data_IF_495053280986
#
_entry.id   IF_495053280986
#
_cell.length_a   1.000
_cell.length_b   1.000
_cell.length_c   1.000
_cell.angle_alpha   90.00
_cell.angle_beta   90.00
_cell.angle_gamma   90.00
#
_symmetry.space_group_name_H-M   'P 1'
#
loop_
_entity.id
_entity.type
_entity.pdbx_description
1 polymer ?
#
# COMPACT_ATOMS: atom_id res chain seq x y z
N UNK A 1 -26.42 41.28 -3.52
CA UNK A 1 -25.08 41.64 -2.81
C UNK A 1 -24.42 42.89 -4.03
N UNK A 2 -24.32 42.58 -4.79
CA UNK A 2 -23.42 43.18 -6.10
C UNK A 2 -24.11 44.56 -6.75
N UNK A 3 -25.42 44.54 -6.97
CA UNK A 3 -26.17 45.19 -7.89
C UNK A 3 -26.38 46.50 -7.29
N UNK A 4 -26.86 47.37 -8.45
CA UNK A 4 -27.31 48.72 -7.50
C UNK A 4 -28.66 48.97 -7.99
N UNK A 5 -29.85 49.28 -7.19
CA UNK A 5 -31.29 49.19 -7.23
C UNK A 5 -31.70 50.40 -8.03
N UNK A 6 -30.76 51.27 -8.11
CA UNK A 6 -31.81 52.29 -8.80
C UNK A 6 -31.23 52.45 -10.13
N UNK A 7 -29.47 52.49 -10.83
CA UNK A 7 -29.58 52.19 -11.55
C UNK A 7 -30.04 50.49 -12.85
N UNK A 8 -30.09 49.71 -11.66
CA UNK A 8 -30.38 48.19 -12.39
C UNK A 8 -28.64 47.22 -12.76
N UNK A 9 -27.89 47.61 -12.58
CA UNK A 9 -26.97 47.50 -12.85
C UNK A 9 -25.76 46.82 -11.67
N UNK A 10 -25.15 45.69 -12.43
CA UNK A 10 -23.80 44.99 -11.58
C UNK A 10 -22.39 45.41 -11.95
N UNK A 11 -21.79 45.73 -11.01
CA UNK A 11 -20.32 46.11 -11.32
C UNK A 11 -19.52 44.44 -10.90
N UNK A 12 -18.72 44.31 -12.04
CA UNK A 12 -18.54 42.22 -12.26
C UNK A 12 -17.23 42.72 -11.36
N UNK A 13 -16.17 43.53 -11.99
CA UNK A 13 -15.36 43.98 -10.78
C UNK A 13 -15.60 43.96 -9.14
N UNK A 14 -16.15 44.41 -8.96
CA UNK A 14 -16.79 44.39 -7.69
C UNK A 14 -17.08 43.28 -7.24
N UNK A 15 -17.95 42.64 -7.86
CA UNK A 15 -18.18 40.99 -7.59
C UNK A 15 -17.02 40.20 -7.80
N UNK A 16 -16.07 39.79 -8.86
CA UNK A 16 -14.87 39.15 -8.91
C UNK A 16 -14.23 39.58 -7.37
N UNK A 17 -13.85 40.88 -7.26
CA UNK A 17 -13.38 41.15 -5.75
C UNK A 17 -13.82 40.38 -4.43
N UNK A 18 -15.13 40.57 -4.62
CA UNK A 18 -15.82 39.53 -3.67
C UNK A 18 -15.62 38.25 -3.79
N UNK A 19 -15.28 37.69 -5.16
CA UNK A 19 -15.23 36.14 -5.54
C UNK A 19 -13.88 35.51 -4.49
N UNK A 20 -12.88 36.68 -4.74
CA UNK A 20 -11.35 36.71 -4.54
C UNK A 20 -11.35 36.46 -3.00
N UNK A 21 -12.31 37.54 -2.40
CA UNK A 21 -12.66 37.71 -0.83
C UNK A 21 -12.67 36.12 -0.28
N UNK A 22 -13.55 34.94 -1.01
CA UNK A 22 -13.67 33.71 -0.22
C UNK A 22 -12.91 32.78 -0.35
N UNK A 23 -11.88 33.14 -0.72
CA UNK A 23 -10.41 32.14 -0.92
C UNK A 23 -10.61 31.67 -2.55
N UNK A 24 -11.23 31.59 -2.99
CA UNK A 24 -11.41 31.36 -5.13
C UNK A 24 -10.27 31.84 -5.70
N UNK A 25 -9.70 31.39 -6.18
CA UNK A 25 -8.51 32.34 -7.15
C UNK A 25 -9.23 32.54 -8.37
N UNK A 26 -9.06 33.58 -9.15
CA UNK A 26 -8.98 33.57 -10.99
C UNK A 26 -8.92 32.68 -11.88
N UNK A 27 -7.89 30.99 -11.49
CA UNK A 27 -7.40 30.51 -12.35
C UNK A 27 -7.99 29.09 -11.84
N UNK A 28 -9.47 28.78 -11.33
CA UNK A 28 -10.17 27.97 -10.90
C UNK A 28 -11.21 27.09 -11.96
N UNK A 29 -10.33 26.29 -12.47
CA UNK A 29 -10.82 25.55 -13.70
C UNK A 29 -12.57 25.63 -13.48
N UNK A 30 -13.43 25.85 -12.52
CA UNK A 30 -15.05 25.78 -12.20
C UNK A 30 -15.26 26.89 -12.45
N UNK A 31 -14.62 27.98 -12.43
CA UNK A 31 -14.48 29.18 -13.03
C UNK A 31 -14.45 29.90 -14.18
N UNK A 32 -13.88 29.10 -15.27
CA UNK A 32 -13.50 29.26 -16.68
C UNK A 32 -14.68 29.77 -17.32
N UNK A 33 -15.73 28.82 -17.51
CA UNK A 33 -16.99 29.55 -18.33
C UNK A 33 -16.99 31.11 -17.83
N UNK A 34 -17.48 31.53 -16.90
CA UNK A 34 -17.56 32.22 -16.08
C UNK A 34 -16.83 34.06 -16.75
N UNK A 35 -15.28 33.18 -16.39
CA UNK A 35 -14.31 34.38 -16.87
C UNK A 35 -14.21 34.47 -18.47
N UNK A 36 -14.37 33.15 -19.15
CA UNK A 36 -14.25 33.47 -20.74
C UNK A 36 -15.59 34.28 -21.39
N UNK A 37 -17.20 34.33 -20.40
CA UNK A 37 -18.44 34.81 -20.87
C UNK A 37 -18.03 36.78 -20.15
N UNK A 38 -17.20 36.73 -19.33
CA UNK A 38 -16.54 38.10 -18.66
C UNK A 38 -16.12 38.68 -19.87
N UNK A 39 -15.52 37.88 -20.44
CA UNK A 39 -14.26 38.23 -21.55
C UNK A 39 -15.20 38.89 -23.19
N UNK A 40 -15.86 37.77 -23.36
CA UNK A 40 -16.92 37.86 -24.26
C UNK A 40 -17.23 39.56 -24.25
N UNK A 41 -18.28 39.71 -23.01
CA UNK A 41 -19.55 40.92 -22.92
C UNK A 41 -18.25 41.95 -23.08
N UNK A 42 -17.03 41.84 -22.17
CA UNK A 42 -16.05 42.75 -22.45
C UNK A 42 -15.74 43.35 -23.90
N UNK A 43 -15.18 42.22 -24.57
CA UNK A 43 -15.55 42.62 -26.40
C UNK A 43 -16.28 43.06 -26.78
N UNK A 44 -17.71 42.85 -26.57
CA UNK A 44 -19.00 43.26 -27.06
C UNK A 44 -18.88 44.89 -26.34
N UNK A 45 -18.99 45.06 -25.44
CA UNK A 45 -18.83 46.38 -24.97
C UNK A 45 -18.11 47.18 -25.41
N UNK A 46 -16.88 47.40 -26.07
CA UNK A 46 -16.23 47.83 -26.46
C UNK A 46 -15.17 48.86 -25.40
N UNK A 47 -15.41 48.71 -24.22
CA UNK A 47 -14.89 49.62 -23.32
C UNK A 47 -13.39 48.91 -22.68
N UNK A 48 -12.88 50.00 -23.15
CA UNK A 48 -11.33 50.00 -23.02
C UNK A 48 -10.73 50.32 -21.32
N UNK A 49 -11.77 51.06 -20.56
CA UNK A 49 -11.57 51.21 -19.46
C UNK A 49 -11.53 50.43 -18.07
N UNK A 50 -10.66 50.30 -17.49
CA UNK A 50 -10.91 49.01 -16.87
C UNK A 50 -11.61 48.87 -15.25
N UNK A 51 -11.98 50.21 -14.94
CA UNK A 51 -12.53 50.84 -13.48
C UNK A 51 -14.15 50.99 -13.70
N UNK A 52 -15.10 50.08 -14.48
CA UNK A 52 -16.58 49.65 -14.02
C UNK A 52 -17.09 48.71 -15.29
N UNK A 53 -16.83 47.43 -15.43
CA UNK A 53 -17.97 46.52 -16.15
C UNK A 53 -19.32 46.53 -15.49
N UNK A 54 -20.16 47.82 -15.98
CA UNK A 54 -21.49 47.58 -15.80
C UNK A 54 -22.54 46.78 -16.80
N UNK A 55 -23.19 45.74 -16.14
CA UNK A 55 -23.86 44.70 -16.90
C UNK A 55 -25.25 45.18 -16.05
N UNK A 56 -26.33 44.66 -17.25
CA UNK A 56 -27.53 44.56 -16.38
C UNK A 56 -27.91 43.15 -16.13
N UNK A 57 -28.93 42.96 -15.15
CA UNK A 57 -28.80 42.18 -14.55
C UNK A 57 -29.16 40.64 -15.63
N UNK A 58 -30.00 40.62 -16.64
CA UNK A 58 -29.85 39.45 -17.43
C UNK A 58 -28.33 38.65 -18.06
N UNK A 59 -27.90 40.09 -18.75
CA UNK A 59 -26.42 39.81 -18.98
C UNK A 59 -25.65 38.96 -18.07
N UNK A 60 -25.84 39.40 -16.77
CA UNK A 60 -25.07 38.97 -15.46
C UNK A 60 -25.21 37.63 -15.48
N UNK A 61 -26.52 37.04 -15.12
CA UNK A 61 -27.28 36.02 -15.06
C UNK A 61 -26.66 35.22 -16.02
N UNK A 62 -26.09 35.56 -16.85
CA UNK A 62 -25.98 34.84 -18.48
C UNK A 62 -24.06 34.76 -17.95
N UNK A 63 -23.60 35.63 -17.62
CA UNK A 63 -22.41 35.66 -16.80
C UNK A 63 -21.91 33.91 -16.29
N UNK A 64 -22.84 34.09 -14.82
CA UNK A 64 -22.92 33.28 -13.57
C UNK A 64 -23.46 31.79 -14.22
N UNK A 65 -24.35 31.78 -15.08
CA UNK A 65 -25.39 30.71 -15.22
C UNK A 65 -24.92 29.16 -14.59
N UNK A 66 -23.81 29.18 -15.52
CA UNK A 66 -22.91 27.57 -15.71
C UNK A 66 -22.13 27.37 -14.72
N UNK A 67 -21.76 28.28 -14.00
CA UNK A 67 -20.99 28.13 -12.55
C UNK A 67 -21.82 28.56 -11.34
N UNK A 68 -23.11 28.66 -11.52
CA UNK A 68 -23.95 29.13 -10.22
C UNK A 68 -24.01 28.59 -8.84
N UNK A 69 -23.56 27.60 -8.82
CA UNK A 69 -23.62 26.53 -7.96
C UNK A 69 -22.58 26.98 -6.91
N UNK A 70 -21.24 27.32 -8.00
CA UNK A 70 -19.77 27.24 -6.53
C UNK A 70 -19.82 28.95 -6.17
N UNK A 71 -20.54 29.88 -7.46
CA UNK A 71 -21.14 31.03 -6.89
C UNK A 71 -21.67 31.04 -5.79
N UNK A 72 -22.86 30.77 -5.65
CA UNK A 72 -24.06 30.71 -4.29
C UNK A 72 -23.03 30.38 -3.53
N UNK A 73 -22.59 28.68 -3.15
CA UNK A 73 -21.78 28.76 -2.04
C UNK A 73 -20.69 29.53 -1.50
N UNK A 74 -19.72 30.11 -2.49
CA UNK A 74 -18.88 30.89 -1.72
C UNK A 74 -20.01 32.23 -0.85
N UNK A 75 -20.62 32.91 -1.68
CA UNK A 75 -21.50 33.86 -1.05
C UNK A 75 -22.19 33.31 0.37
N UNK A 76 -22.94 32.78 0.03
CA UNK A 76 -23.89 31.94 1.05
C UNK A 76 -22.49 31.27 2.25
N UNK A 77 -21.79 31.64 2.60
CA UNK A 77 -20.60 31.12 3.60
C UNK A 77 -20.42 29.43 3.69
N UNK A 78 -21.14 29.00 2.70
CA UNK A 78 -21.71 27.27 3.18
C UNK A 78 -19.98 26.76 2.58
N UNK A 79 -18.84 27.29 2.30
CA UNK A 79 -17.41 26.30 2.01
C UNK A 79 -16.88 26.00 3.38
N UNK A 80 -16.56 24.74 3.67
CA UNK A 80 -15.74 24.72 4.74
C UNK A 80 -15.52 25.79 6.00
N UNK A 81 -14.61 26.53 5.32
CA UNK A 81 -14.37 27.47 5.71
C UNK A 81 -14.85 29.11 5.52
N UNK A 82 -15.98 29.46 5.88
CA UNK A 82 -16.76 30.41 6.16
C UNK A 82 -16.33 31.86 6.06
N UNK A 83 -15.27 32.24 7.21
CA UNK A 83 -14.69 33.22 7.15
C UNK A 83 -13.06 33.26 6.68
N UNK A 84 -13.11 32.90 5.66
CA UNK A 84 -11.32 32.11 4.61
C UNK A 84 -10.06 33.59 5.34
N UNK A 85 -10.92 34.76 5.20
CA UNK A 85 -10.15 36.05 5.59
C UNK A 85 -9.06 35.53 6.33
N UNK A 86 -10.23 35.63 7.70
CA UNK A 86 -9.55 35.77 9.12
C UNK A 86 -8.75 34.37 9.73
N UNK A 87 -9.22 33.43 8.44
CA UNK A 87 -8.60 32.54 9.22
C UNK A 87 -6.69 32.25 8.48
N UNK A 88 -6.81 32.80 7.23
CA UNK A 88 -5.77 33.40 7.07
C UNK A 88 -4.47 34.08 7.09
N UNK A 89 -5.41 35.16 8.17
CA UNK A 89 -4.81 36.39 9.30
C UNK A 89 -4.02 35.09 10.33
N UNK A 90 -4.69 33.93 10.87
CA UNK A 90 -4.16 33.38 11.33
C UNK A 90 -3.33 32.41 11.20
N UNK A 91 -3.09 31.81 9.71
CA UNK A 91 -2.05 31.26 9.17
C UNK A 91 -0.96 31.98 9.13
N UNK A 92 -0.95 33.60 8.76
CA UNK A 92 0.12 34.47 8.77
C UNK A 92 0.11 34.35 10.02
N UNK A 93 -0.04 34.58 11.01
CA UNK A 93 0.39 34.39 12.47
C UNK A 93 1.45 33.28 13.20
N UNK A 94 0.82 32.42 12.53
CA UNK A 94 1.64 31.09 12.73
C UNK A 94 2.84 31.08 11.69
N UNK A 95 2.64 31.53 10.32
CA UNK A 95 4.34 31.39 9.88
C UNK A 95 4.90 32.42 10.26
N UNK A 96 4.76 33.70 10.99
CA UNK A 96 5.84 34.34 11.51
C UNK A 96 6.02 33.89 13.00
N UNK A 97 5.60 33.33 13.48
CA UNK A 97 6.20 32.37 14.42
C UNK A 97 7.01 31.24 14.54
N UNK A 98 6.58 30.41 13.27
CA UNK A 98 7.46 29.50 12.53
C UNK A 98 8.84 30.34 12.54
N UNK A 99 8.57 31.07 11.54
CA UNK A 99 9.70 31.55 10.73
C UNK A 99 10.79 31.86 11.78
N UNK A 100 10.69 31.86 13.03
CA UNK A 100 11.77 32.22 13.76
C UNK A 100 12.64 31.24 14.38
N UNK A 101 12.08 29.85 14.13
CA UNK A 101 12.88 28.87 14.69
C UNK A 101 13.71 28.61 13.52
N UNK A 102 15.64 28.59 13.84
CA UNK A 102 16.08 28.49 13.08
C UNK A 102 16.98 27.27 13.03
N UNK A 103 16.55 26.46 14.00
CA UNK A 103 17.13 25.03 14.51
C UNK A 103 16.92 23.90 13.79
N UNK A 104 18.21 23.16 13.75
CA UNK A 104 18.10 22.23 12.76
C UNK A 104 19.38 22.88 11.50
N UNK A 105 20.02 21.68 10.86
CA UNK A 105 20.98 21.70 9.48
C UNK A 105 20.52 21.05 8.15
N UNK A 106 20.83 21.84 7.22
CA UNK A 106 20.46 21.70 5.70
C UNK A 106 20.93 19.96 5.42
N UNK A 107 20.85 18.99 5.26
CA UNK A 107 21.50 17.81 4.53
C UNK A 107 23.06 17.98 3.99
N UNK A 108 23.84 17.55 4.51
CA UNK A 108 24.96 18.09 4.04
C UNK A 108 25.67 16.34 3.01
N UNK A 109 24.79 15.61 3.05
CA UNK A 109 25.22 14.56 2.10
C UNK A 109 25.42 14.31 0.65
N UNK A 110 23.97 14.92 0.26
CA UNK A 110 23.63 15.73 -1.15
C UNK A 110 23.84 17.10 -1.51
N UNK A 111 25.32 17.41 -1.85
CA UNK A 111 25.29 18.65 -2.17
C UNK A 111 24.28 19.70 -2.81
N UNK A 112 23.26 19.34 -3.60
CA UNK A 112 22.47 19.99 -4.37
C UNK A 112 21.20 20.60 -3.38
N UNK A 113 21.20 19.72 -2.61
CA UNK A 113 19.89 20.21 -1.08
C UNK A 113 21.02 20.59 0.09
N UNK A 114 22.37 20.26 0.05
CA UNK A 114 23.17 21.19 0.89
C UNK A 114 23.11 22.51 0.57
N UNK A 115 23.23 22.78 -0.14
CA UNK A 115 23.50 23.89 -1.01
C UNK A 115 22.02 25.44 -0.59
N UNK A 116 20.80 24.74 -0.59
CA UNK A 116 19.81 25.06 -0.31
C UNK A 116 20.16 25.88 0.67
N UNK A 117 19.15 26.77 0.65
CA UNK A 117 19.22 28.59 1.23
C UNK A 117 18.58 27.85 2.72
N UNK A 118 19.03 27.64 3.89
CA UNK A 118 18.05 27.08 5.14
C UNK A 118 17.19 28.15 5.71
N UNK A 119 17.20 29.26 5.08
CA UNK A 119 16.07 30.28 5.63
C UNK A 119 14.91 30.56 4.49
N UNK A 120 14.75 29.36 3.61
CA UNK A 120 13.66 29.38 2.73
C UNK A 120 12.28 28.45 3.90
N UNK A 121 11.73 29.28 3.77
CA UNK A 121 10.28 28.60 4.44
C UNK A 121 9.22 29.27 3.71
N UNK A 122 7.94 28.45 3.54
CA UNK A 122 6.95 28.38 2.79
C UNK A 122 5.67 27.70 2.98
N UNK A 123 4.77 28.25 2.92
CA UNK A 123 3.59 27.51 3.83
C UNK A 123 2.06 27.78 2.43
N UNK A 124 1.85 26.52 1.57
CA UNK A 124 0.47 26.85 0.55
C UNK A 124 -0.63 25.59 1.40
N UNK A 125 -1.76 26.25 1.16
CA UNK A 125 -3.29 25.34 1.49
C UNK A 125 -4.09 25.76 0.34
N UNK A 126 -4.93 24.26 0.03
CA UNK A 126 -5.80 24.35 -0.38
C UNK A 126 -7.19 23.78 0.46
N UNK A 127 -8.49 24.34 0.59
CA UNK A 127 -9.36 23.61 0.96
C UNK A 127 -10.01 22.56 0.05
N UNK A 128 -11.33 21.48 0.49
CA UNK A 128 -11.78 20.40 -0.44
C UNK A 128 -12.54 21.61 -1.38
N UNK A 129 -13.06 22.51 -0.71
CA UNK A 129 -14.02 23.60 -1.45
C UNK A 129 -13.17 24.13 -2.74
N UNK A 130 -12.18 24.01 -2.32
CA UNK A 130 -10.92 24.98 -3.78
C UNK A 130 -10.33 26.12 -2.93
N UNK A 131 -10.75 26.58 -1.60
CA UNK A 131 -10.55 27.96 -1.38
C UNK A 131 -8.61 28.00 -1.17
N UNK A 132 -7.66 28.45 -1.67
CA UNK A 132 -6.77 28.65 -1.62
C UNK A 132 -5.44 30.17 -0.67
N UNK A 133 -4.42 29.36 -0.29
CA UNK A 133 -3.87 30.60 0.34
C UNK A 133 -2.33 30.12 0.22
N UNK A 134 -1.23 30.96 -0.17
CA UNK A 134 -0.08 30.82 -0.08
C UNK A 134 1.09 31.78 0.78
N UNK A 135 1.84 31.41 1.40
CA UNK A 135 2.66 32.48 1.98
C UNK A 135 3.83 32.50 2.15
N UNK A 136 5.46 33.11 2.28
CA UNK A 136 6.13 32.80 2.01
C UNK A 136 6.86 32.19 0.08
N UNK A 137 7.95 31.72 0.44
CA UNK A 137 8.91 31.10 -0.62
C UNK A 137 8.01 30.06 -1.69
N UNK A 138 6.86 30.04 -1.68
CA UNK A 138 6.04 29.43 -2.69
C UNK A 138 5.53 28.99 -3.86
N UNK A 139 6.94 29.55 -4.51
CA UNK A 139 7.60 29.38 -5.34
C UNK A 139 8.94 28.75 -6.11
N UNK A 140 9.40 28.98 -4.78
CA UNK A 140 10.97 28.28 -4.95
C UNK A 140 10.51 26.77 -5.12
N UNK A 141 11.10 26.22 -6.24
CA UNK A 141 11.15 24.85 -6.34
C UNK A 141 12.09 23.78 -5.44
N UNK A 142 11.45 23.08 -5.17
CA UNK A 142 12.60 21.98 -4.19
C UNK A 142 11.97 20.80 -4.86
N UNK A 143 13.23 19.48 -4.55
CA UNK A 143 12.32 18.60 -4.95
C UNK A 143 11.36 17.42 -4.14
N UNK A 144 10.30 17.15 -4.91
CA UNK A 144 9.63 16.20 -4.04
C UNK A 144 10.10 14.96 -3.03
N UNK A 145 11.12 14.69 -3.81
CA UNK A 145 12.13 13.27 -3.80
C UNK A 145 11.50 12.30 -4.25
N UNK A 146 11.68 11.24 -4.15
CA UNK A 146 11.28 9.87 -5.64
C UNK A 146 9.98 9.46 -4.94
N UNK A 147 9.14 10.03 -6.10
CA UNK A 147 7.61 9.08 -5.97
C UNK A 147 7.62 7.94 -6.00
N UNK A 148 8.73 6.92 -6.77
CA UNK A 148 8.34 5.97 -7.25
C UNK A 148 8.75 5.40 -5.71
N UNK A 149 9.72 5.78 -4.61
CA UNK A 149 10.16 4.92 -3.69
C UNK A 149 8.85 5.15 -2.89
N UNK A 150 8.29 6.20 -2.29
CA UNK A 150 7.25 5.99 -1.42
C UNK A 150 6.07 5.41 -2.33
N UNK A 151 6.09 5.02 -3.24
CA UNK A 151 5.13 4.38 -3.73
C UNK A 151 5.06 3.18 -3.33
N UNK A 152 5.94 2.25 -3.44
CA UNK A 152 6.62 0.94 -2.99
C UNK A 152 6.45 0.76 -1.66
N UNK A 153 7.14 1.86 -0.99
CA UNK A 153 7.24 2.37 0.78
C UNK A 153 5.94 1.65 1.17
N UNK A 154 5.14 2.79 0.65
CA UNK A 154 3.66 2.74 0.84
C UNK A 154 3.23 1.15 0.55
N UNK A 155 3.44 0.94 -0.30
CA UNK A 155 3.04 -0.59 -0.67
C UNK A 155 3.17 -1.95 -0.01
N UNK A 156 4.37 -1.92 0.87
CA UNK A 156 5.45 -2.53 1.67
C UNK A 156 4.75 -2.31 2.93
N UNK A 157 4.40 -0.71 3.57
CA UNK A 157 3.34 -1.06 4.33
C UNK A 157 2.00 -1.41 4.62
N UNK A 158 1.29 -1.31 3.62
CA UNK A 158 -0.02 -2.28 3.15
C UNK A 158 0.21 -3.38 3.74
N UNK A 159 1.27 -4.33 2.67
CA UNK A 159 1.73 -5.84 2.56
C UNK A 159 2.21 -6.30 4.55
N UNK A 160 2.55 -5.26 5.35
CA UNK A 160 3.00 -5.14 6.56
C UNK A 160 1.87 -5.30 7.22
N UNK A 161 0.87 -4.53 6.95
CA UNK A 161 -0.11 -4.64 8.32
C UNK A 161 -0.01 -3.12 9.09
N UNK A 162 0.94 -2.26 9.13
CA UNK A 162 1.63 -1.09 9.73
C UNK A 162 2.46 -1.34 10.72
N UNK A 163 2.54 -3.05 10.65
CA UNK A 163 3.93 -2.86 11.11
C UNK A 163 5.02 -2.64 10.97
N UNK A 164 6.02 -2.55 11.84
CA UNK A 164 7.61 -1.83 11.16
C UNK A 164 8.36 -2.14 9.75
N UNK A 165 8.18 -1.05 9.39
CA UNK A 165 9.33 -0.80 7.90
C UNK A 165 10.23 0.31 8.13
N UNK A 166 11.24 0.09 7.93
CA UNK A 166 12.60 1.14 8.05
C UNK A 166 13.19 1.10 6.67
N UNK A 167 14.36 1.81 6.83
CA UNK A 167 15.59 2.30 5.78
C UNK A 167 16.95 2.50 6.23
N UNK A 168 17.58 1.64 5.90
CA UNK A 168 18.81 1.52 6.44
C UNK A 168 19.83 2.55 5.22
N UNK A 169 20.10 3.69 5.78
CA UNK A 169 20.89 4.67 4.76
C UNK A 169 22.26 4.01 4.61
N UNK A 170 22.66 3.72 5.48
CA UNK A 170 24.38 2.86 5.67
C UNK A 170 25.06 2.17 4.77
N UNK A 171 23.38 1.09 4.85
CA UNK A 171 23.99 -0.22 3.82
C UNK A 171 23.29 0.07 2.38
N UNK A 172 22.61 1.25 2.29
CA UNK A 172 22.26 1.39 0.77
C UNK A 172 23.55 2.27 0.13
N UNK A 173 24.23 3.43 0.77
CA UNK A 173 25.92 3.50 0.69
C UNK A 173 26.57 2.61 0.62
N UNK A 174 26.73 1.92 1.17
CA UNK A 174 27.48 0.73 1.05
C UNK A 174 27.56 0.12 -0.43
N UNK A 175 26.09 -0.38 -0.09
CA UNK A 175 25.73 -1.38 -1.50
C UNK A 175 26.16 -0.22 -2.64
N UNK A 176 25.50 0.69 -2.63
CA UNK A 176 25.78 1.96 -4.33
C UNK A 176 27.82 1.72 -4.54
N UNK A 177 28.03 2.19 -3.31
CA UNK A 177 29.57 1.80 -3.25
C UNK A 177 30.72 0.64 -3.81
N UNK A 178 29.96 -0.20 -3.16
CA UNK A 178 30.79 -1.71 -4.01
C UNK A 178 29.52 -2.49 -5.08
N UNK A 179 28.90 -1.91 -5.90
CA UNK A 179 27.47 -2.32 -6.73
C UNK A 179 28.92 -2.51 -7.94
N UNK A 180 29.57 -2.71 -8.52
CA UNK A 180 30.40 -2.98 -9.87
C UNK A 180 29.78 -4.07 -10.54
N UNK A 181 29.49 -5.31 -10.22
CA UNK A 181 28.71 -6.15 -10.67
C UNK A 181 27.31 -5.48 -11.01
N UNK A 182 26.83 -4.97 -10.05
CA UNK A 182 25.10 -4.77 -10.65
C UNK A 182 24.87 -3.78 -11.67
N UNK A 183 25.95 -2.64 -11.69
CA UNK A 183 26.20 -1.71 -12.92
C UNK A 183 26.89 -2.44 -14.16
N UNK A 184 27.49 -3.39 -14.17
CA UNK A 184 28.31 -3.74 -15.71
C UNK A 184 26.95 -4.79 -16.24
N UNK A 185 25.87 -5.64 -15.34
CA UNK A 185 24.57 -5.94 -15.54
C UNK A 185 23.86 -5.04 -16.15
N UNK A 186 23.65 -4.01 -15.47
CA UNK A 186 22.57 -2.73 -15.80
C UNK A 186 22.93 -2.24 -17.30
N UNK A 187 24.54 -2.03 -17.27
CA UNK A 187 24.63 -1.22 -18.41
C UNK A 187 24.65 -2.78 -19.97
N UNK A 188 24.77 -4.08 -19.38
CA UNK A 188 24.66 -4.90 -20.41
C UNK A 188 23.02 -5.30 -20.86
N UNK A 189 22.19 -4.95 -19.64
CA UNK A 189 20.89 -4.70 -20.32
C UNK A 189 20.20 -3.16 -21.02
N UNK A 190 20.97 -2.37 -20.84
CA UNK A 190 21.04 -1.41 -21.95
C UNK A 190 21.16 -1.63 -23.28
N UNK A 191 22.31 -2.19 -23.27
CA UNK A 191 22.78 -2.33 -24.69
C UNK A 191 21.63 -3.57 -25.31
N UNK A 192 21.37 -4.27 -24.34
CA UNK A 192 20.01 -5.45 -25.44
C UNK A 192 18.64 -4.87 -24.87
N UNK A 193 18.68 -3.48 -24.79
CA UNK A 193 17.22 -3.10 -24.72
C UNK A 193 16.13 -3.76 -24.18
N UNK A 194 16.77 -4.42 -22.98
CA UNK A 194 15.88 -4.81 -21.72
C UNK A 194 15.30 -3.84 -21.14
N UNK A 195 15.68 -2.73 -20.97
CA UNK A 195 14.40 -1.43 -20.61
C UNK A 195 13.54 -0.96 -21.24
N UNK A 196 12.67 -0.31 -20.80
CA UNK A 196 11.39 0.49 -21.19
C UNK A 196 12.01 1.76 -22.13
N UNK A 197 11.41 2.46 -22.80
CA UNK A 197 12.17 3.83 -23.64
C UNK A 197 12.15 4.56 -22.99
N UNK A 198 13.29 5.41 -22.72
CA UNK A 198 13.45 6.60 -21.85
C UNK A 198 13.72 6.51 -20.42
N UNK A 199 14.07 5.12 -19.72
CA UNK A 199 14.31 4.56 -18.97
C UNK A 199 15.69 5.68 -18.62
N UNK A 200 16.19 5.92 -17.23
CA UNK A 200 17.62 6.35 -16.97
C UNK A 200 18.43 5.52 -16.14
N UNK A 201 18.80 5.29 -16.54
CA UNK A 201 19.73 3.82 -15.92
C UNK A 201 20.12 3.96 -14.54
N UNK A 202 20.97 5.54 -14.05
CA UNK A 202 20.96 5.77 -12.61
C UNK A 202 20.70 5.63 -11.75
N UNK A 203 19.43 6.75 -12.26
CA UNK A 203 18.33 6.73 -11.26
C UNK A 203 17.66 5.27 -10.94
N UNK A 204 17.56 4.16 -12.24
CA UNK A 204 16.77 3.04 -11.63
C UNK A 204 17.95 1.96 -10.53
N UNK A 205 19.18 2.06 -10.98
CA UNK A 205 19.85 1.63 -10.06
C UNK A 205 19.72 2.09 -8.76
N UNK A 206 20.11 3.67 -8.47
CA UNK A 206 19.42 3.90 -7.08
C UNK A 206 18.64 3.74 -6.51
N UNK A 207 17.68 3.18 -7.13
CA UNK A 207 16.05 2.91 -6.76
C UNK A 207 15.79 1.35 -6.56
N UNK A 208 16.49 0.47 -7.06
CA UNK A 208 17.43 -1.02 -6.79
C UNK A 208 18.41 -0.82 -5.82
N UNK A 209 19.24 -0.39 -5.04
CA UNK A 209 19.73 0.26 -4.23
C UNK A 209 18.90 0.34 -2.50
N UNK A 210 18.27 1.19 -3.36
CA UNK A 210 16.94 1.97 -2.03
C UNK A 210 16.23 0.73 -1.47
N UNK A 211 15.51 -0.47 -2.38
CA UNK A 211 14.69 -1.18 -2.43
C UNK A 211 15.09 -2.45 -1.49
N UNK A 212 16.55 -2.79 -2.30
CA UNK A 212 17.70 -3.75 -1.28
C UNK A 212 17.93 -3.49 0.28
N UNK A 213 18.01 -1.54 0.45
CA UNK A 213 17.90 -1.10 2.06
C UNK A 213 16.97 -1.22 3.14
N UNK A 214 15.73 -1.59 2.56
CA UNK A 214 14.44 -1.40 3.38
C UNK A 214 15.12 -2.38 4.37
N UNK A 215 14.06 -2.47 5.47
CA UNK A 215 14.25 -2.93 6.76
C UNK A 215 12.84 -3.41 7.13
N UNK A 216 12.89 -4.93 7.69
CA UNK A 216 11.57 -5.27 8.10
C UNK A 216 11.92 -5.92 9.29
N UNK A 217 10.94 -6.63 10.62
CA UNK A 217 11.42 -7.22 11.71
C UNK A 217 10.86 -8.52 10.80
N UNK A 218 11.45 -9.57 11.89
CA UNK A 218 10.76 -10.92 11.65
C UNK A 218 8.55 -10.98 11.77
N UNK A 219 8.31 -10.19 12.61
CA UNK A 219 7.01 -10.11 13.09
C UNK A 219 6.88 -9.63 11.49
N UNK A 220 6.93 -8.16 11.07
CA UNK A 220 6.34 -7.87 9.50
C UNK A 220 7.02 -8.51 8.67
N UNK A 221 7.69 -9.47 8.50
CA UNK A 221 7.62 -10.05 7.08
C UNK A 221 7.19 -11.28 7.29
N UNK A 222 6.48 -12.02 8.21
CA UNK A 222 5.73 -12.89 8.51
C UNK A 222 4.28 -12.38 8.24
N UNK A 223 3.70 -11.28 8.36
CA UNK A 223 3.05 -10.50 7.80
C UNK A 223 2.98 -10.52 6.16
N UNK A 224 4.30 -9.83 5.77
CA UNK A 224 3.80 -9.62 4.72
C UNK A 224 4.10 -11.44 3.69
N UNK A 225 4.51 -12.15 4.27
CA UNK A 225 4.39 -13.64 3.92
C UNK A 225 2.79 -14.12 3.91
N UNK A 226 2.10 -13.96 5.12
CA UNK A 226 1.09 -14.07 5.13
C UNK A 226 0.12 -13.03 4.44
N UNK A 227 0.31 -12.63 4.00
CA UNK A 227 -0.55 -11.77 2.94
C UNK A 227 -0.32 -12.29 1.37
N UNK A 228 0.63 -12.96 1.06
CA UNK A 228 1.37 -13.76 -0.20
C UNK A 228 0.08 -14.92 -0.03
N UNK A 229 0.20 -15.56 1.23
CA UNK A 229 -0.21 -16.77 1.78
C UNK A 229 -2.18 -17.19 1.34
N UNK A 230 -2.50 -15.37 1.64
CA UNK A 230 -3.93 -14.91 1.67
C UNK A 230 -4.39 -14.66 0.28
N UNK A 231 -3.64 -15.03 -0.99
CA UNK A 231 -4.13 -14.44 -2.47
C UNK A 231 -3.99 -13.07 -1.94
N UNK A 232 -3.42 -12.46 -1.88
CA UNK A 232 -3.23 -10.74 -1.82
C UNK A 232 -3.49 -9.63 -0.70
N UNK A 233 -4.53 -10.21 0.14
CA UNK A 233 -5.68 -9.76 1.24
C UNK A 233 -4.48 -9.58 2.32
N UNK A 234 -4.53 -8.63 3.00
CA UNK A 234 -3.29 -8.39 4.72
C UNK A 234 -4.41 -9.48 5.48
N UNK A 235 -3.75 -10.11 6.22
CA UNK A 235 -4.35 -10.89 7.31
C UNK A 235 -5.04 -9.99 8.81
N UNK A 236 -4.04 -8.85 8.68
CA UNK A 236 -4.64 -8.31 10.06
C UNK A 236 -5.34 -7.12 9.37
N UNK A 237 -5.72 -6.33 8.71
CA UNK A 237 -6.02 -5.21 8.11
C UNK A 237 -7.18 -5.74 6.95
N UNK A 238 -7.34 -6.75 6.17
CA UNK A 238 -8.45 -6.93 5.17
C UNK A 238 -8.28 -6.49 4.07
N UNK A 239 -6.71 -5.65 4.30
CA UNK A 239 -6.89 -4.81 2.83
C UNK A 239 -6.42 -5.50 1.70
N UNK A 240 -7.16 -5.04 0.52
CA UNK A 240 -6.54 -6.05 -0.82
C UNK A 240 -5.33 -5.35 -1.09
N UNK A 241 -4.18 -5.89 -0.95
CA UNK A 241 -3.06 -5.03 -1.41
C UNK A 241 -2.30 -5.18 -3.12
N UNK A 242 -2.44 -6.83 -3.22
CA UNK A 242 -2.04 -7.81 -4.47
C UNK A 242 -3.32 -8.15 -4.87
N UNK A 243 -3.13 -8.35 -6.16
CA UNK A 243 -3.95 -8.51 -7.17
C UNK A 243 -3.73 -10.31 -6.27
N UNK A 244 -4.94 -10.94 -6.60
CA UNK A 244 -4.36 -12.66 -6.86
C UNK A 244 -3.89 -13.39 -8.07
N UNK A 245 -3.77 -12.47 -9.23
CA UNK A 245 -2.88 -13.18 -10.06
C UNK A 245 -1.86 -12.86 -9.90
N UNK A 246 -1.24 -12.16 -9.71
CA UNK A 246 0.04 -11.26 -8.87
C UNK A 246 0.92 -12.21 -8.06
N UNK A 247 0.21 -12.79 -7.13
CA UNK A 247 0.67 -13.44 -5.84
C UNK A 247 0.70 -14.49 -6.45
N UNK A 248 -0.48 -15.43 -7.53
CA UNK A 248 0.10 -16.74 -7.83
C UNK A 248 1.44 -16.69 -8.71
N UNK A 249 1.30 -15.89 -9.43
CA UNK A 249 2.25 -15.59 -10.28
C UNK A 249 4.22 -15.42 -9.55
N UNK A 250 3.49 -14.98 -8.19
CA UNK A 250 4.87 -14.55 -7.36
C UNK A 250 5.25 -16.06 -6.70
N UNK A 251 4.79 -16.61 -6.27
CA UNK A 251 4.39 -17.45 -5.46
C UNK A 251 5.14 -19.23 -6.20
N UNK A 252 4.55 -19.04 -7.50
CA UNK A 252 5.46 -20.18 -8.20
C UNK A 252 6.95 -19.59 -9.16
N UNK A 253 7.45 -18.46 -8.99
CA UNK A 253 8.53 -18.23 -9.19
C UNK A 253 9.51 -18.24 -8.06
N UNK A 254 8.59 -17.73 -6.89
CA UNK A 254 9.80 -18.12 -5.25
C UNK A 254 10.00 -19.97 -5.16
N UNK A 255 9.14 -20.66 -6.02
CA UNK A 255 9.08 -21.99 -5.59
C UNK A 255 9.97 -22.27 -6.46
N UNK A 256 10.34 -21.88 -8.03
CA UNK A 256 11.49 -22.61 -8.85
C UNK A 256 12.71 -21.59 -9.05
N UNK A 257 12.53 -20.13 -8.07
CA UNK A 257 13.99 -19.42 -8.10
C UNK A 257 14.25 -18.42 -6.83
N UNK A 258 13.80 -18.78 -5.61
CA UNK A 258 13.53 -17.85 -4.49
C UNK A 258 14.86 -18.49 -3.86
N UNK A 259 15.58 -19.40 -3.77
CA UNK A 259 17.00 -19.69 -2.78
C UNK A 259 18.01 -20.01 -3.62
N UNK A 260 18.41 -18.74 -4.12
CA UNK A 260 19.65 -18.84 -5.04
C UNK A 260 19.77 -20.30 -6.05
N UNK A 261 21.04 -20.89 -5.96
CA UNK A 261 21.50 -21.96 -6.88
C UNK A 261 20.71 -23.61 -6.28
N UNK A 262 19.92 -23.28 -4.80
CA UNK A 262 19.24 -24.02 -3.94
C UNK A 262 18.22 -24.41 -4.01
N UNK A 263 17.42 -23.63 -4.93
CA UNK A 263 16.62 -23.42 -5.43
C UNK A 263 15.76 -24.58 -6.23
N UNK A 264 16.02 -25.30 -6.98
CA UNK A 264 15.74 -26.67 -7.28
C UNK A 264 15.49 -27.84 -6.22
N UNK A 265 16.77 -27.50 -5.59
CA UNK A 265 16.98 -28.97 -4.05
C UNK A 265 16.00 -28.56 -3.49
N UNK A 266 15.53 -27.27 -3.33
CA UNK A 266 14.51 -26.93 -1.73
C UNK A 266 13.54 -27.27 -2.05
N UNK A 267 13.43 -26.86 -3.55
CA UNK A 267 11.70 -26.77 -3.97
C UNK A 267 11.11 -28.60 -4.16
N UNK A 268 12.58 -29.74 -4.63
CA UNK A 268 12.25 -31.16 -4.20
C UNK A 268 11.96 -31.46 -2.72
N UNK A 269 12.99 -30.72 -2.08
CA UNK A 269 13.22 -31.47 -0.57
C UNK A 269 11.66 -30.90 0.86
N UNK A 270 12.15 -29.71 0.38
CA UNK A 270 10.52 -28.56 1.01
C UNK A 270 9.52 -28.49 0.38
N UNK A 271 9.17 -28.38 -0.71
CA UNK A 271 8.18 -27.99 -1.72
C UNK A 271 7.57 -26.63 -1.31
N UNK A 272 7.90 -25.84 -0.67
CA UNK A 272 7.05 -24.18 -0.45
C UNK A 272 8.17 -23.16 -0.68
N UNK A 273 7.01 -22.39 -1.36
CA UNK A 273 7.55 -21.15 -1.82
C UNK A 273 8.62 -20.34 -0.92
N UNK A 274 9.32 -20.07 -1.33
CA UNK A 274 10.63 -19.14 -0.43
C UNK A 274 11.59 -18.01 -1.14
N UNK A 275 11.66 -17.54 -0.58
CA UNK A 275 12.99 -16.52 -0.90
C UNK A 275 14.24 -16.12 -0.04
N UNK A 276 15.08 -16.80 -0.21
CA UNK A 276 16.76 -16.14 0.95
C UNK A 276 16.87 -14.62 0.40
N UNK A 277 17.13 -13.97 1.13
CA UNK A 277 18.37 -12.71 1.50
C UNK A 277 19.49 -13.16 2.02
N UNK A 278 20.71 -12.04 1.64
CA UNK A 278 22.12 -12.32 2.14
C UNK A 278 22.35 -12.01 3.60
N UNK A 279 21.35 -11.02 4.04
CA UNK A 279 21.06 -10.63 5.23
C UNK A 279 20.74 -11.94 6.70
N UNK A 280 20.66 -12.62 5.96
CA UNK A 280 19.86 -14.35 6.38
C UNK A 280 18.59 -13.98 6.57
N UNK A 281 17.84 -13.49 5.74
CA UNK A 281 16.26 -13.53 5.86
C UNK A 281 15.81 -14.63 5.53
N UNK A 282 14.79 -15.49 5.41
CA UNK A 282 14.08 -16.73 4.48
C UNK A 282 12.82 -15.73 4.81
N UNK A 283 11.88 -15.51 3.89
CA UNK A 283 10.57 -15.66 3.68
C UNK A 283 10.05 -17.17 3.39
N UNK A 284 8.59 -17.59 3.91
CA UNK A 284 8.30 -18.83 3.21
C UNK A 284 6.80 -19.00 3.75
N UNK A 285 6.43 -19.36 2.16
CA UNK A 285 4.78 -19.00 2.33
C UNK A 285 4.28 -20.58 2.64
N UNK A 286 3.07 -20.88 3.06
CA UNK A 286 2.22 -21.89 2.83
C UNK A 286 1.10 -21.82 2.60
N UNK A 287 0.86 -21.27 1.02
CA UNK A 287 -0.50 -20.96 0.51
C UNK A 287 -1.62 -21.66 1.32
N UNK A 288 -2.79 -20.51 1.47
CA UNK A 288 -3.97 -20.47 2.36
C UNK A 288 -3.88 -20.60 3.06
N UNK A 289 -2.30 -21.08 4.43
CA UNK A 289 -2.04 -21.17 5.07
C UNK A 289 -1.79 -20.07 6.25
N UNK A 290 -0.52 -20.34 5.97
CA UNK A 290 0.63 -19.56 6.61
C UNK A 290 1.62 -18.52 6.27
N UNK A 291 1.92 -17.23 6.52
CA UNK A 291 3.51 -16.90 6.27
C UNK A 291 5.10 -17.16 7.31
N UNK A 292 6.23 -17.28 7.31
CA UNK A 292 6.41 -17.25 8.07
C UNK A 292 7.86 -15.98 7.46
N UNK A 293 8.52 -15.81 8.03
CA UNK A 293 9.70 -14.59 8.04
C UNK A 293 10.87 -15.45 8.63
N UNK A 294 11.65 -16.45 8.49
CA UNK A 294 13.09 -16.79 9.55
C UNK A 294 14.42 -15.87 9.39
N UNK A 295 14.93 -15.52 10.58
CA UNK A 295 16.22 -14.51 10.26
C UNK A 295 17.37 -15.64 10.88
N UNK A 296 18.30 -15.56 10.37
CA UNK A 296 19.81 -16.18 10.69
C UNK A 296 20.75 -15.45 10.23
N UNK A 297 21.51 -14.61 10.33
CA UNK A 297 22.55 -14.21 9.67
C UNK A 297 23.87 -14.73 8.96
N UNK A 298 24.09 -16.42 9.94
CA UNK A 298 25.21 -17.09 9.19
C UNK A 298 24.59 -17.67 7.81
N UNK A 299 25.18 -17.87 6.63
CA UNK A 299 24.50 -18.16 5.35
C UNK A 299 25.76 -19.36 5.13
N UNK A 300 25.13 -20.18 4.43
CA UNK A 300 25.97 -21.24 3.58
C UNK A 300 26.45 -21.54 2.26
N UNK A 301 27.33 -22.10 1.80
CA UNK A 301 28.26 -22.13 0.75
C UNK A 301 27.01 -21.32 -0.82
N UNK A 302 26.10 -21.03 -0.62
CA UNK A 302 24.94 -21.11 -1.85
C UNK A 302 23.90 -19.85 -1.23
N UNK A 303 24.40 -19.19 -0.18
CA UNK A 303 24.19 -17.57 0.29
C UNK A 303 22.71 -17.37 1.42
N UNK A 304 22.09 -18.96 1.38
CA UNK A 304 20.88 -19.13 2.49
C UNK A 304 21.10 -19.22 3.73
N UNK A 305 20.50 -19.03 4.51
CA UNK A 305 20.26 -19.16 6.31
C UNK A 305 20.43 -20.73 6.58
N UNK A 306 21.59 -20.99 7.01
CA UNK A 306 21.38 -22.28 7.50
C UNK A 306 20.58 -23.20 8.52
N UNK A 307 20.10 -21.92 9.75
CA UNK A 307 19.10 -22.20 10.55
C UNK A 307 18.05 -22.51 10.07
N UNK A 308 17.49 -21.31 8.79
CA UNK A 308 16.55 -20.93 8.13
C UNK A 308 15.94 -21.92 7.16
N UNK A 309 16.85 -22.72 6.70
CA UNK A 309 16.68 -23.75 5.83
C UNK A 309 16.44 -25.04 6.32
N UNK A 310 17.16 -25.82 7.55
CA UNK A 310 17.31 -26.92 8.55
C UNK A 310 15.84 -26.39 8.74
N UNK A 311 15.27 -25.77 9.60
CA UNK A 311 13.79 -25.60 9.82
C UNK A 311 12.89 -25.54 8.97
N UNK A 312 13.32 -25.32 7.71
CA UNK A 312 12.30 -25.16 6.58
C UNK A 312 12.23 -27.16 6.90
N UNK A 313 13.07 -27.89 6.58
CA UNK A 313 13.17 -28.83 6.08
C UNK A 313 12.52 -29.87 7.41
N UNK A 314 13.15 -29.25 9.02
CA UNK A 314 11.95 -30.06 9.61
C UNK A 314 10.71 -29.90 9.81
N UNK A 315 10.16 -28.34 9.34
CA UNK A 315 8.63 -28.27 9.42
C UNK A 315 8.08 -29.17 8.71
N UNK A 316 8.53 -29.64 7.18
CA UNK A 316 7.69 -30.33 6.19
C UNK A 316 7.95 -31.31 6.60
N UNK A 317 9.01 -32.15 7.33
CA UNK A 317 9.40 -33.70 7.46
C UNK A 317 7.70 -34.04 9.31
N UNK A 318 7.84 -32.77 9.54
CA UNK A 318 6.91 -32.91 10.89
C UNK A 318 5.39 -32.70 10.31
N UNK A 319 4.94 -31.97 9.69
CA UNK A 319 3.93 -31.39 8.81
C UNK A 319 3.43 -31.62 7.76
N UNK A 320 1.93 -31.94 7.41
CA UNK A 320 1.78 -32.06 5.83
C UNK A 320 1.68 -30.78 4.88
N UNK A 321 3.06 -29.88 5.32
CA UNK A 321 2.74 -28.87 4.35
C UNK A 321 3.46 -28.97 2.40
N UNK A 322 4.43 -29.62 2.93
CA UNK A 322 4.54 -29.89 1.26
C UNK A 322 4.06 -29.91 0.11
N UNK A 323 4.36 -28.99 -0.43
CA UNK A 323 3.17 -28.60 -1.77
C UNK A 323 2.44 -30.19 -2.41
N UNK A 324 3.00 -31.29 -2.14
CA UNK A 324 2.46 -32.24 -3.03
C UNK A 324 2.71 -33.52 -2.32
N UNK A 325 2.64 -32.90 -0.83
CA UNK A 325 1.94 -34.40 0.22
C UNK A 325 0.32 -34.60 0.31
N UNK A 326 0.12 -35.70 0.42
CA UNK A 326 -1.38 -36.13 0.60
C UNK A 326 -1.86 -35.80 1.48
N UNK A 327 -2.61 -34.61 1.67
CA UNK A 327 -3.99 -34.37 2.50
C UNK A 327 -4.78 -35.51 3.03
N UNK A 328 -5.62 -36.57 2.25
CA UNK A 328 -6.65 -37.21 2.43
C UNK A 328 -5.57 -38.85 2.90
N UNK A 329 -4.16 -38.94 2.87
CA UNK A 329 -4.18 -40.01 3.12
C UNK A 329 -3.11 -40.57 4.09
N UNK A 330 -3.43 -41.66 4.93
CA UNK A 330 -3.11 -42.14 6.43
C UNK A 330 -1.99 -42.60 6.13
N UNK A 331 -0.77 -43.00 5.15
CA UNK A 331 0.21 -43.52 5.04
C UNK A 331 1.50 -42.66 5.70
N UNK A 332 1.34 -41.80 6.11
CA UNK A 332 2.23 -40.41 6.14
C UNK A 332 1.78 -40.31 8.13
N UNK A 333 2.98 -40.49 8.88
CA UNK A 333 3.11 -40.20 10.31
C UNK A 333 3.03 -38.82 10.67
N UNK A 334 3.10 -37.72 9.28
CA UNK A 334 3.27 -36.27 9.49
C UNK A 334 1.74 -35.95 10.49
N UNK A 335 1.47 -34.21 10.51
CA UNK A 335 0.67 -34.04 11.41
C UNK A 335 -0.33 -32.63 10.17
N UNK A 336 -1.24 -32.82 10.22
CA UNK A 336 -1.96 -31.54 9.47
C UNK A 336 -2.87 -30.77 10.90
N UNK A 337 -1.80 -29.56 10.70
CA UNK A 337 -2.54 -28.74 11.83
C UNK A 337 -4.25 -28.06 11.73
N UNK A 338 -4.52 -28.17 10.46
CA UNK A 338 -5.96 -28.11 9.50
C UNK A 338 -6.99 -28.67 10.23
N UNK A 339 -6.80 -30.13 10.53
CA UNK A 339 -7.64 -30.86 11.56
C UNK A 339 -7.57 -30.78 13.07
N UNK A 340 -8.39 -31.28 13.63
CA UNK A 340 -8.32 -31.46 14.90
C UNK A 340 -7.51 -32.69 15.45
N UNK A 341 -6.52 -32.44 16.42
CA UNK A 341 -6.36 -33.64 17.10
C UNK A 341 -7.09 -35.20 17.30
N UNK A 342 -8.47 -35.06 17.29
CA UNK A 342 -9.14 -35.59 17.36
C UNK A 342 -9.57 -36.43 16.11
N UNK A 343 -9.89 -35.81 15.19
CA UNK A 343 -9.44 -36.19 13.91
C UNK A 343 -8.68 -36.80 12.88
N UNK A 344 -7.19 -36.31 13.60
CA UNK A 344 -5.58 -36.88 13.58
C UNK A 344 -5.87 -38.43 13.89
N UNK A 345 -6.10 -38.23 15.11
CA UNK A 345 -6.08 -39.63 15.78
C UNK A 345 -6.32 -40.84 15.30
N UNK A 346 -7.70 -40.02 14.57
CA UNK A 346 -8.63 -41.41 13.90
C UNK A 346 -8.26 -42.14 12.93
N UNK A 347 -7.60 -40.97 12.27
CA UNK A 347 -7.30 -40.67 10.91
C UNK A 347 -5.84 -42.11 10.41
N UNK A 348 -6.29 -43.43 10.24
CA UNK A 348 -5.65 -44.80 10.38
C UNK A 348 -6.33 -45.55 11.15
N UNK A 349 -7.36 -45.79 11.96
CA UNK A 349 -8.33 -46.44 12.84
C UNK A 349 -9.27 -46.60 12.21
N UNK A 350 -10.06 -47.84 11.57
CA UNK A 350 -11.00 -48.75 11.14
C UNK A 350 -11.80 -48.47 12.31
N UNK A 351 -12.99 -47.05 12.20
CA UNK A 351 -14.22 -46.63 12.42
C UNK A 351 -15.52 -47.57 12.66
N UNK A 352 -15.24 -48.64 11.71
CA UNK A 352 -16.15 -49.79 11.68
C UNK A 352 -15.36 -50.79 12.31
N UNK A 353 -14.96 -50.91 12.49
CA UNK A 353 -14.36 -52.56 13.78
C UNK A 353 -15.33 -52.07 14.66
N UNK A 354 -15.76 -53.31 14.98
CA UNK A 354 -16.53 -54.18 15.93
C UNK A 354 -15.74 -54.49 17.48
N UNK A 355 -16.41 -54.36 18.62
CA UNK A 355 -15.95 -55.34 19.39
C UNK A 355 -16.23 -56.56 19.76
N UNK A 356 -15.77 -57.16 21.01
CA UNK A 356 -16.42 -59.39 21.05
C UNK A 356 -17.72 -59.00 20.92
N UNK A 357 -18.75 -58.26 21.32
CA UNK A 357 -19.75 -57.97 21.39
C UNK A 357 -20.80 -57.31 19.70
N UNK A 358 -19.68 -57.11 18.57
CA UNK A 358 -20.29 -56.90 17.66
C UNK A 358 -20.63 -55.32 17.13
N UNK A 359 -20.16 -54.48 18.07
CA UNK A 359 -20.51 -53.01 18.36
C UNK A 359 -19.59 -52.39 18.13
N UNK A 360 -19.87 -51.02 16.98
CA UNK A 360 -19.07 -50.52 16.34
C UNK A 360 -18.71 -49.34 17.27
N UNK A 361 -18.26 -48.27 17.26
CA UNK A 361 -17.87 -47.12 17.85
C UNK A 361 -19.16 -46.07 18.14
N UNK A 362 -20.33 -45.83 16.64
CA UNK A 362 -20.76 -45.59 16.62
C UNK A 362 -22.43 -46.18 17.91
N UNK A 363 -22.39 -47.46 18.01
CA UNK A 363 -23.53 -48.07 18.78
C UNK A 363 -23.05 -47.90 20.18
N UNK A 364 -22.31 -47.80 20.85
CA UNK A 364 -21.80 -47.42 22.40
C UNK A 364 -21.85 -45.92 22.24
N UNK A 365 -21.42 -45.23 21.67
CA UNK A 365 -21.74 -43.66 21.42
C UNK A 365 -23.15 -43.34 21.44
N UNK A 366 -23.98 -44.24 21.58
CA UNK A 366 -25.57 -43.78 20.67
C UNK A 366 -26.19 -44.43 22.24
N UNK A 367 -25.17 -45.75 22.64
CA UNK A 367 -25.96 -46.26 24.00
C UNK A 367 -25.92 -45.38 25.38
N UNK A 368 -24.43 -44.86 25.01
CA UNK A 368 -24.08 -43.67 26.16
C UNK A 368 -25.05 -42.49 26.53
N UNK A 369 -25.02 -41.82 25.08
CA UNK A 369 -26.35 -40.71 24.72
C UNK A 369 -24.90 -39.87 24.79
N UNK A 370 -23.83 -40.16 24.00
CA UNK A 370 -23.02 -38.49 23.91
C UNK A 370 -23.33 -38.47 22.40
N UNK A 371 -24.36 -37.64 22.17
CA UNK A 371 -24.63 -36.85 20.96
C UNK A 371 -23.47 -36.24 20.29
N UNK A 372 -22.19 -35.38 20.40
CA UNK A 372 -21.38 -34.72 20.18
C UNK A 372 -20.56 -35.40 19.31
N UNK A 373 -20.32 -37.04 19.80
CA UNK A 373 -19.69 -38.37 19.56
C UNK A 373 -20.53 -38.82 18.34
N UNK A 374 -21.64 -39.00 18.42
CA UNK A 374 -22.79 -39.83 17.25
C UNK A 374 -22.94 -38.29 16.03
N UNK A 375 -22.85 -36.91 16.26
CA UNK A 375 -22.73 -35.93 15.10
C UNK A 375 -21.17 -36.63 14.51
N UNK A 376 -19.95 -36.35 15.36
CA UNK A 376 -18.29 -36.68 14.57
C UNK A 376 -18.66 -38.04 13.74
N UNK A 377 -19.22 -38.53 14.61
CA UNK A 377 -18.92 -40.30 13.49
C UNK A 377 -20.16 -40.11 12.12
N UNK A 378 -21.03 -40.03 12.37
CA UNK A 378 -22.15 -39.58 11.31
C UNK A 378 -21.73 -38.62 10.17
N UNK A 379 -21.34 -37.45 10.81
CA UNK A 379 -21.22 -36.33 9.72
C UNK A 379 -19.80 -36.26 8.96
N UNK A 380 -18.50 -36.22 9.95
CA UNK A 380 -17.27 -36.33 9.78
C UNK A 380 -16.17 -37.29 9.45
N UNK A 381 -16.59 -38.98 10.42
CA UNK A 381 -16.14 -39.85 9.63
C UNK A 381 -16.77 -40.53 8.98
N UNK A 382 -18.43 -40.62 8.40
CA UNK A 382 -18.85 -41.29 6.97
C UNK A 382 -19.01 -42.10 7.68
N UNK A 383 -19.45 -42.99 9.39
CA UNK A 383 -19.23 -44.30 9.61
C UNK A 383 -21.13 -44.62 9.16
N UNK A 384 -21.75 -45.80 8.70
CA UNK A 384 -22.70 -46.36 8.36
C UNK A 384 -23.80 -46.06 9.44
N UNK A 385 -24.73 -45.41 9.02
CA UNK A 385 -25.79 -45.07 10.38
C UNK A 385 -26.70 -46.66 10.63
N UNK A 386 -26.42 -47.14 10.12
CA UNK A 386 -27.57 -48.58 10.04
C UNK A 386 -26.19 -49.71 10.33
N UNK A 387 -25.19 -50.06 11.42
CA UNK A 387 -24.24 -51.11 10.92
C UNK A 387 -25.48 -52.42 11.31
N UNK A 388 -25.31 -53.33 10.81
CA UNK A 388 -25.81 -54.95 11.08
C UNK A 388 -25.42 -55.13 12.70
N UNK A 389 -25.75 -55.01 13.90
CA UNK A 389 -25.24 -56.36 15.31
C UNK A 389 -25.93 -57.02 14.76
N UNK A 390 -25.30 -58.31 15.27
CA UNK A 390 -25.29 -59.70 14.97
C UNK A 390 -26.14 -60.51 15.91
#
# INVERSE_FOLDING_TARGET
MFGNKQTKTINVKKFLAGLLTTGLRSDDPRLREMYENVEEVKNRINQVDDDSLLVDYQTFMGIISDNLEIVVRAFSHSFVIPEFRSFCDDIDKIYHQCKNNQNGQTTQYIPQLANKNPKFWAVSMCTVDGQRYSVGDVKESFTIQSCRFDYILEMYKRLAGSEYLGFNNSVFLSEKECADRNFALAYFMRENKCFPPGTKLQETLEFYFQLCSLEITAESGAVMAATLANGGINPLTGDPVLTCEAVRNTLTLMHSCGMYNYSGQFAFKVGLPAKSGVSGCILLVVPNTVGFCLWSPPLDANGNSVRGVEFCSELVNLFKFHHFDNLRGNTSTKIDPRVTRTEHALAGTDLESADYDGRTALHVAASEGHIEVVEFLLEKCQVNPAPKVR
#
